data_IF_544640043877
#
_entry.id   IF_544640043877
#
_cell.length_a   1.000
_cell.length_b   1.000
_cell.length_c   1.000
_cell.angle_alpha   90.00
_cell.angle_beta   90.00
_cell.angle_gamma   90.00
#
_symmetry.space_group_name_H-M   'P 1'
#
loop_
_entity.id
_entity.type
_entity.pdbx_description
1 polymer ?
#
# COMPACT_ATOMS: atom_id res chain seq x y z
N UNK A 1 4.71 2.73 23.04
CA UNK A 1 5.31 1.65 22.57
C UNK A 1 4.60 1.30 21.02
N UNK A 2 5.97 0.89 20.44
CA UNK A 2 5.01 0.96 18.92
C UNK A 2 3.83 -0.72 19.09
N UNK A 3 2.89 -0.43 18.37
CA UNK A 3 1.95 -1.37 18.67
C UNK A 3 2.40 -2.86 17.59
N UNK A 4 1.92 -3.90 17.81
CA UNK A 4 2.44 -5.53 17.58
C UNK A 4 1.79 -5.59 16.29
N UNK A 5 2.07 -5.96 15.28
CA UNK A 5 1.87 -6.08 13.75
C UNK A 5 0.78 -7.62 14.17
N UNK A 6 -0.36 -7.85 12.64
CA UNK A 6 -0.81 -8.96 11.98
C UNK A 6 -0.31 -9.06 10.56
N UNK A 7 0.68 -10.08 10.49
CA UNK A 7 1.21 -9.82 8.96
C UNK A 7 1.09 -10.95 8.52
N UNK A 8 -0.09 -11.20 7.94
CA UNK A 8 -1.00 -12.30 6.81
C UNK A 8 0.56 -12.44 5.79
N UNK A 9 0.51 -14.37 5.48
CA UNK A 9 1.56 -14.68 4.97
C UNK A 9 1.06 -14.77 3.71
N UNK A 10 1.37 -14.98 2.42
CA UNK A 10 1.16 -15.98 1.22
C UNK A 10 1.88 -16.41 0.71
N UNK A 11 1.88 -17.61 0.65
CA UNK A 11 2.68 -18.60 -0.26
C UNK A 11 2.42 -18.60 -1.46
N UNK A 12 3.77 -18.34 -2.61
CA UNK A 12 3.04 -17.88 -4.02
C UNK A 12 3.88 -18.86 -4.63
N UNK A 13 4.20 -19.60 -4.45
CA UNK A 13 4.95 -21.24 -5.31
C UNK A 13 3.52 -21.97 -5.52
N UNK A 14 3.78 -21.66 -7.18
CA UNK A 14 2.92 -22.67 -7.90
C UNK A 14 1.54 -22.01 -7.86
N UNK A 15 1.22 -20.46 -7.43
CA UNK A 15 0.36 -19.78 -7.11
C UNK A 15 -0.13 -19.13 -9.03
N UNK A 16 -1.39 -18.55 -9.08
CA UNK A 16 -1.56 -17.67 -10.09
C UNK A 16 -1.60 -16.60 -9.41
N UNK A 17 -0.83 -15.51 -10.02
CA UNK A 17 -1.02 -13.69 -9.14
C UNK A 17 -1.88 -13.11 -9.71
N UNK A 18 -3.09 -13.37 -10.07
CA UNK A 18 -4.27 -13.23 -9.72
C UNK A 18 -4.79 -13.52 -8.75
N UNK A 19 -4.79 -14.92 -8.25
CA UNK A 19 -5.83 -14.91 -7.03
C UNK A 19 -4.36 -14.46 -5.70
N UNK A 20 -3.12 -14.21 -5.90
CA UNK A 20 -2.02 -14.12 -4.73
C UNK A 20 -2.50 -12.06 -4.64
N UNK A 21 -2.58 -11.79 -5.77
CA UNK A 21 -3.32 -10.05 -6.11
C UNK A 21 -4.67 -9.94 -5.05
N UNK A 22 -5.88 -10.51 -5.53
CA UNK A 22 -7.01 -10.81 -5.02
C UNK A 22 -6.80 -11.37 -3.07
N UNK A 23 -6.12 -12.18 -2.96
CA UNK A 23 -6.14 -12.52 -1.57
C UNK A 23 -5.14 -11.65 -0.66
N UNK A 24 -4.41 -10.66 -1.43
CA UNK A 24 -3.19 -9.16 -0.96
C UNK A 24 -4.52 -8.19 -0.11
N UNK A 25 -5.26 -7.64 -1.72
CA UNK A 25 -6.46 -7.14 -1.25
C UNK A 25 -7.36 -7.30 -0.22
N UNK A 26 -7.47 -8.01 -0.08
CA UNK A 26 -8.71 -8.68 1.29
C UNK A 26 -7.52 -8.71 2.55
N UNK A 27 -6.51 -8.57 2.86
CA UNK A 27 -5.64 -8.47 3.86
C UNK A 27 -5.69 -7.16 4.06
N UNK A 28 -5.48 -6.19 3.08
CA UNK A 28 -5.29 -4.99 3.22
C UNK A 28 -6.69 -4.36 3.58
N UNK A 29 -7.56 -4.92 3.22
CA UNK A 29 -9.38 -4.10 3.32
C UNK A 29 -9.67 -5.01 5.19
N UNK A 30 -8.88 -5.89 5.51
CA UNK A 30 -9.29 -6.63 6.88
C UNK A 30 -8.49 -5.92 7.70
N UNK A 31 -7.36 -5.01 7.60
CA UNK A 31 -6.74 -4.02 8.61
C UNK A 31 -5.69 -4.85 8.50
N UNK A 32 -4.70 -5.80 8.24
CA UNK A 32 -3.24 -6.20 7.95
C UNK A 32 -2.88 -4.96 8.33
N UNK A 33 -1.28 -5.19 9.03
CA UNK A 33 -0.57 -4.04 9.14
C UNK A 33 0.66 -3.92 8.08
N UNK A 34 0.90 -5.49 7.88
CA UNK A 34 1.79 -6.10 6.42
C UNK A 34 1.42 -7.04 6.03
N UNK A 35 2.11 -7.34 4.37
CA UNK A 35 2.27 -8.57 4.31
C UNK A 35 3.67 -9.13 3.78
N UNK A 36 3.49 -10.46 3.79
CA UNK A 36 4.81 -11.17 3.53
C UNK A 36 3.96 -12.24 2.29
N UNK A 37 4.80 -11.66 1.12
CA UNK A 37 4.89 -13.05 0.02
C UNK A 37 5.83 -14.08 0.28
N UNK A 38 6.01 -15.18 0.11
CA UNK A 38 6.98 -16.09 0.72
C UNK A 38 6.56 -17.49 -0.58
N UNK A 39 8.21 -16.96 -1.54
CA UNK A 39 8.49 -18.03 -2.29
C UNK A 39 10.26 -18.14 -2.22
N UNK A 40 10.69 -18.85 -1.78
CA UNK A 40 12.05 -19.34 -1.78
C UNK A 40 12.77 -20.21 -3.03
N UNK A 41 11.54 -20.70 -3.76
CA UNK A 41 11.98 -21.02 -5.32
C UNK A 41 13.60 -20.20 -5.40
N UNK A 42 14.36 -21.25 -6.04
CA UNK A 42 15.34 -21.41 -6.55
C UNK A 42 15.30 -20.94 -8.36
N UNK A 43 14.17 -21.88 -8.57
CA UNK A 43 13.92 -21.51 -10.30
C UNK A 43 13.53 -19.95 -10.88
N UNK A 44 14.63 -19.78 -11.74
CA UNK A 44 14.59 -18.32 -12.27
C UNK A 44 13.34 -17.97 -12.83
N UNK A 45 12.63 -18.74 -13.31
CA UNK A 45 11.58 -18.52 -13.59
C UNK A 45 10.38 -18.50 -12.73
N UNK A 46 9.76 -18.79 -11.75
CA UNK A 46 9.81 -18.52 -10.52
C UNK A 46 9.88 -17.29 -9.95
N UNK A 47 10.96 -16.81 -10.05
CA UNK A 47 11.60 -14.98 -9.39
C UNK A 47 11.47 -14.60 -9.92
N UNK A 48 11.27 -14.55 -11.61
CA UNK A 48 10.43 -13.50 -12.36
C UNK A 48 9.37 -13.28 -12.75
N UNK A 49 8.89 -14.44 -12.03
CA UNK A 49 7.21 -14.59 -11.98
C UNK A 49 6.74 -13.62 -10.65
N UNK A 50 7.71 -13.92 -9.45
CA UNK A 50 6.95 -13.24 -8.56
C UNK A 50 7.62 -11.66 -8.28
N UNK A 51 8.84 -11.60 -9.28
CA UNK A 51 9.45 -10.06 -9.33
C UNK A 51 8.12 -9.02 -10.02
N UNK A 52 6.84 -9.67 -11.27
CA UNK A 52 6.15 -9.14 -11.95
C UNK A 52 5.79 -8.73 -11.30
N UNK A 53 4.82 -10.02 -10.42
CA UNK A 53 3.70 -9.90 -9.01
C UNK A 53 3.85 -8.91 -8.26
N UNK A 54 5.07 -8.61 -7.74
CA UNK A 54 4.91 -7.49 -7.31
C UNK A 54 4.90 -6.12 -7.50
N UNK A 55 5.51 -5.65 -8.73
CA UNK A 55 5.45 -4.22 -9.13
C UNK A 55 3.89 -4.07 -9.52
N UNK A 56 2.86 -5.64 -9.43
CA UNK A 56 1.69 -5.31 -9.58
C UNK A 56 1.06 -4.82 -8.59
N UNK A 57 1.57 -5.85 -7.20
CA UNK A 57 0.78 -5.22 -6.28
C UNK A 57 1.75 -4.38 -5.58
N UNK A 58 2.34 -3.28 -5.72
CA UNK A 58 2.80 -1.64 -5.38
C UNK A 58 1.90 -1.09 -5.47
N UNK A 59 1.14 -1.38 -6.95
CA UNK A 59 -0.26 0.10 -7.41
C UNK A 59 -1.41 -0.70 -6.64
N UNK A 60 -1.32 -1.79 -6.02
CA UNK A 60 -2.76 -2.40 -5.70
C UNK A 60 -3.12 -2.46 -4.05
N UNK A 61 -2.16 -2.50 -3.58
CA UNK A 61 -1.57 -2.70 -1.91
C UNK A 61 -1.32 -1.15 -1.59
N UNK A 62 -2.19 -0.75 0.14
CA UNK A 62 -2.03 0.78 0.68
C UNK A 62 -1.12 0.33 2.24
N UNK A 63 -1.03 -1.12 2.29
CA UNK A 63 -0.32 -1.86 3.36
C UNK A 63 1.41 -2.17 3.12
N UNK A 64 2.60 -1.81 3.45
CA UNK A 64 3.90 -2.80 3.20
C UNK A 64 4.26 -3.68 2.77
N UNK A 65 4.87 -4.37 2.42
CA UNK A 65 4.94 -5.83 1.71
C UNK A 65 6.18 -6.20 2.15
N UNK A 66 6.69 -7.51 2.22
CA UNK A 66 7.74 -7.76 2.17
C UNK A 66 7.56 -9.34 1.06
N UNK A 67 9.15 -9.69 0.74
CA UNK A 67 9.54 -10.35 -0.09
C UNK A 67 10.25 -11.62 0.38
N UNK A 68 10.15 -12.32 1.04
CA UNK A 68 10.79 -13.89 1.07
C UNK A 68 11.09 -14.71 -0.32
N UNK A 69 12.14 -14.25 -0.78
CA UNK A 69 12.89 -15.16 -1.99
C UNK A 69 14.52 -15.65 -1.55
N UNK A 70 14.66 -16.09 -2.34
CA UNK A 70 16.11 -17.18 -2.02
C UNK A 70 17.38 -16.08 -2.98
N UNK A 71 17.62 -15.53 -2.41
CA UNK A 71 19.01 -14.60 -3.19
C UNK A 71 20.24 -15.07 -3.20
N UNK A 72 20.87 -15.25 -4.96
CA UNK A 72 22.06 -15.86 -4.98
C UNK A 72 23.42 -14.31 -4.57
N UNK A 73 23.13 -13.54 -5.57
CA UNK A 73 23.16 -12.27 -5.60
C UNK A 73 22.93 -10.76 -4.80
N UNK A 74 23.88 -9.89 -5.03
CA UNK A 74 23.04 -8.55 -4.64
C UNK A 74 22.30 -7.78 -5.64
N UNK A 75 22.01 -8.25 -7.00
CA UNK A 75 21.27 -7.82 -8.00
C UNK A 75 19.55 -8.79 -7.49
N UNK A 76 19.75 -9.58 -7.18
CA UNK A 76 18.50 -10.47 -6.52
C UNK A 76 17.52 -9.05 -5.45
N UNK A 77 18.81 -8.92 -4.49
CA UNK A 77 17.85 -8.16 -3.28
C UNK A 77 18.13 -7.32 -3.90
N UNK A 78 18.29 -6.50 -4.79
CA UNK A 78 18.22 -5.28 -5.29
C UNK A 78 17.16 -5.04 -5.89
N UNK A 79 17.11 -6.11 -6.92
CA UNK A 79 15.41 -6.00 -7.83
C UNK A 79 14.53 -6.32 -6.82
N UNK A 80 14.25 -6.65 -6.02
CA UNK A 80 13.14 -7.07 -4.89
C UNK A 80 12.90 -5.47 -4.87
N UNK A 81 13.69 -5.28 -3.85
CA UNK A 81 13.20 -3.75 -3.54
C UNK A 81 13.23 -2.55 -4.61
N UNK A 82 13.55 -2.92 -5.61
CA UNK A 82 13.24 -1.59 -6.72
C UNK A 82 12.11 -1.98 -6.96
N UNK A 83 10.97 -3.36 -6.94
CA UNK A 83 10.01 -3.78 -7.24
C UNK A 83 8.69 -2.80 -6.78
N UNK A 84 9.43 -2.13 -5.25
CA UNK A 84 8.53 -1.50 -4.24
C UNK A 84 8.57 -2.32 -3.09
N UNK A 85 8.92 -3.06 -2.76
CA UNK A 85 8.52 -4.15 -1.60
C UNK A 85 9.10 -3.50 -0.73
N UNK A 86 8.84 -3.13 0.76
CA UNK A 86 9.49 -2.36 1.75
C UNK A 86 10.32 -3.16 2.82
N UNK A 87 10.93 -4.83 2.29
CA UNK A 87 11.53 -5.33 2.47
C UNK A 87 11.89 -6.65 1.75
N UNK A 88 12.94 -7.33 2.59
CA UNK A 88 13.51 -8.23 1.90
C UNK A 88 13.61 -9.72 3.06
N UNK A 89 12.76 -10.63 2.99
CA UNK A 89 13.38 -11.52 3.61
C UNK A 89 13.82 -13.13 3.83
N UNK A 90 15.13 -12.87 4.42
CA UNK A 90 16.09 -13.56 3.38
C UNK A 90 16.10 -15.53 4.18
N UNK A 91 16.44 -16.47 3.23
CA UNK A 91 16.71 -17.93 4.36
C UNK A 91 17.60 -17.86 5.16
N UNK A 92 17.87 -18.16 6.36
CA UNK A 92 19.01 -18.46 7.16
C UNK A 92 20.18 -19.12 6.32
N UNK A 93 20.20 -20.18 5.61
CA UNK A 93 21.23 -20.55 4.56
C UNK A 93 22.23 -19.32 3.74
N UNK A 94 21.61 -18.16 3.99
CA UNK A 94 22.27 -16.89 3.55
C UNK A 94 23.40 -16.18 4.43
N UNK A 95 23.59 -16.92 5.65
CA UNK A 95 24.21 -16.52 6.67
C UNK A 95 25.56 -17.27 6.14
N UNK A 96 25.87 -17.49 4.87
CA UNK A 96 27.14 -18.35 4.55
C UNK A 96 27.83 -17.82 3.69
N UNK A 97 27.18 -16.20 3.37
CA UNK A 97 27.50 -14.99 2.55
C UNK A 97 27.41 -13.87 3.07
N UNK A 98 28.26 -13.74 4.73
CA UNK A 98 27.77 -12.41 5.28
C UNK A 98 27.78 -11.25 4.57
N UNK A 99 29.04 -11.15 3.25
CA UNK A 99 29.57 -10.15 3.19
C UNK A 99 28.32 -9.02 1.90
N UNK A 100 27.44 -10.12 1.64
CA UNK A 100 26.42 -9.96 0.57
C UNK A 100 25.38 -9.57 1.34
N UNK A 101 24.82 -9.77 2.65
CA UNK A 101 23.79 -8.93 3.31
C UNK A 101 24.27 -8.06 4.26
N UNK A 102 25.51 -7.53 4.69
CA UNK A 102 26.40 -6.36 5.00
C UNK A 102 26.34 -5.67 3.85
N UNK A 103 26.32 -5.42 2.59
CA UNK A 103 26.40 -4.75 1.55
C UNK A 103 25.05 -4.08 1.36
N UNK A 104 24.37 -5.21 1.34
CA UNK A 104 22.30 -4.91 1.26
C UNK A 104 21.83 -4.43 2.46
N UNK A 105 22.31 -3.99 3.53
CA UNK A 105 21.78 -3.62 4.56
C UNK A 105 22.66 -2.23 4.52
N UNK A 106 23.69 -1.64 4.35
CA UNK A 106 24.90 -0.58 3.98
C UNK A 106 24.02 0.43 3.18
N UNK A 107 23.66 -0.87 1.60
CA UNK A 107 22.80 0.49 0.80
C UNK A 107 21.34 0.77 1.19
N UNK A 108 20.78 -0.24 1.73
CA UNK A 108 19.07 -0.23 1.52
C UNK A 108 18.63 -0.13 3.09
N UNK A 109 19.60 0.23 4.02
CA UNK A 109 19.06 0.35 5.18
C UNK A 109 18.88 -1.13 6.04
N UNK A 110 18.86 -1.60 7.70
CA UNK A 110 19.09 -2.58 8.36
C UNK A 110 17.47 -2.98 8.41
N UNK A 111 16.39 -1.70 8.44
CA UNK A 111 15.00 -1.92 8.61
C UNK A 111 14.61 -2.85 7.53
N UNK A 112 14.94 -3.21 5.90
CA UNK A 112 14.63 -3.43 4.77
C UNK A 112 15.04 -5.11 4.97
N UNK A 113 15.96 -5.61 5.77
CA UNK A 113 16.71 -6.69 5.83
C UNK A 113 16.19 -7.61 6.40
N UNK A 114 15.32 -8.73 6.43
CA UNK A 114 14.70 -9.60 7.26
C UNK A 114 15.39 -10.89 7.14
N UNK A 115 15.59 -11.99 8.48
CA UNK A 115 16.30 -13.47 8.26
C UNK A 115 15.16 -13.91 9.13
N UNK A 116 15.12 -15.51 8.00
CA UNK A 116 14.28 -16.20 8.61
C UNK A 116 15.53 -17.02 9.57
N UNK A 117 14.35 -17.84 10.59
CA UNK A 117 15.45 -18.86 11.46
C UNK A 117 14.38 -19.60 12.51
N UNK A 118 15.14 -20.79 12.19
CA UNK A 118 13.99 -21.60 13.36
C UNK A 118 14.33 -21.04 14.36
N UNK A 119 13.36 -21.36 15.75
CA UNK A 119 13.62 -22.10 16.73
C UNK A 119 14.97 -22.55 17.51
N UNK A 120 14.57 -24.15 17.16
CA UNK A 120 15.92 -24.37 17.44
C UNK A 120 17.54 -23.56 17.35
N UNK A 121 17.51 -22.86 16.04
CA UNK A 121 19.00 -21.92 15.99
C UNK A 121 19.23 -20.46 16.71
N UNK A 122 17.85 -20.58 17.33
CA UNK A 122 17.59 -20.10 18.50
C UNK A 122 18.62 -20.33 19.94
N UNK A 123 17.89 -21.58 20.14
CA UNK A 123 17.52 -22.07 21.29
C UNK A 123 19.25 -22.07 21.86
N UNK A 124 20.19 -23.16 20.47
CA UNK A 124 21.12 -23.55 20.13
C UNK A 124 22.56 -22.22 20.93
N UNK A 125 22.33 -21.31 20.28
CA UNK A 125 23.16 -20.53 20.62
C UNK A 125 22.49 -18.89 20.78
N UNK A 126 23.57 -17.82 20.94
CA UNK A 126 23.16 -16.34 20.85
C UNK A 126 23.63 -15.81 19.95
N UNK A 127 25.11 -16.25 19.10
CA UNK A 127 25.52 -16.14 18.08
C UNK A 127 24.87 -15.38 16.72
N UNK A 128 23.44 -15.63 17.02
CA UNK A 128 22.25 -15.22 15.88
C UNK A 128 22.30 -13.92 16.11
N UNK A 129 22.20 -13.32 17.58
CA UNK A 129 21.71 -12.33 17.36
C UNK A 129 23.17 -11.51 17.22
N UNK A 130 24.48 -11.81 17.44
CA UNK A 130 25.43 -10.81 17.31
C UNK A 130 25.66 -10.97 15.78
N UNK A 131 25.41 -11.88 14.96
CA UNK A 131 25.38 -11.61 13.68
C UNK A 131 24.37 -10.53 12.69
N UNK A 132 22.91 -10.87 13.47
CA UNK A 132 22.07 -9.82 13.16
C UNK A 132 22.40 -8.71 13.26
N UNK A 133 23.43 -8.40 14.54
CA UNK A 133 24.02 -7.05 14.44
C UNK A 133 24.77 -6.60 14.32
N UNK A 134 25.78 -7.35 13.70
CA UNK A 134 26.98 -7.37 12.66
C UNK A 134 26.88 -7.36 11.16
N UNK A 135 25.78 -8.05 10.67
CA UNK A 135 25.13 -7.24 9.17
C UNK A 135 23.97 -6.98 8.81
N UNK A 136 23.78 -6.02 10.05
CA UNK A 136 22.74 -5.29 9.91
C UNK A 136 21.79 -5.66 9.27
N UNK A 137 21.42 -6.60 10.11
CA UNK A 137 19.43 -7.04 9.53
C UNK A 137 18.67 -6.55 11.17
N UNK A 138 17.46 -6.14 10.70
CA UNK A 138 16.74 -5.11 11.08
C UNK A 138 15.80 -6.61 12.02
N UNK A 139 14.86 -7.40 11.66
CA UNK A 139 14.18 -7.89 11.99
C UNK A 139 14.42 -9.47 11.43
N UNK A 140 14.17 -10.53 12.46
CA UNK A 140 14.27 -11.70 12.88
C UNK A 140 12.35 -12.17 12.41
N UNK A 141 12.62 -13.45 11.70
CA UNK A 141 11.49 -14.09 11.21
C UNK A 141 11.56 -15.28 12.01
N UNK A 142 10.99 -15.83 12.35
CA UNK A 142 11.37 -17.41 13.45
C UNK A 142 10.28 -18.14 13.25
N UNK A 143 10.64 -18.85 12.82
CA UNK A 143 9.41 -20.15 12.39
C UNK A 143 9.90 -20.90 14.14
N UNK A 144 8.06 -20.88 14.94
CA UNK A 144 7.90 -21.00 15.68
C UNK A 144 7.35 -22.79 15.68
N UNK A 145 7.67 -23.06 17.19
CA UNK A 145 7.67 -24.64 17.70
C UNK A 145 6.32 -24.40 18.80
N UNK A 146 7.23 -24.36 19.95
CA UNK A 146 6.91 -23.81 21.35
C UNK A 146 7.32 -22.81 22.37
N UNK A 147 6.63 -22.29 23.02
CA UNK A 147 6.84 -21.23 23.86
C UNK A 147 7.44 -21.60 25.67
N UNK A 148 8.43 -22.07 25.25
CA UNK A 148 9.27 -22.76 26.24
C UNK A 148 9.68 -21.66 27.27
N UNK A 149 10.22 -21.53 28.37
CA UNK A 149 10.87 -20.26 28.99
C UNK A 149 12.00 -20.14 29.19
N UNK A 150 13.08 -21.06 27.85
CA UNK A 150 13.99 -20.77 27.77
C UNK A 150 14.33 -19.90 26.24
N UNK A 151 13.64 -20.22 25.54
CA UNK A 151 12.70 -19.65 24.01
C UNK A 151 12.42 -18.20 24.40
N UNK A 152 11.78 -17.96 24.95
CA UNK A 152 11.20 -16.69 25.78
C UNK A 152 11.87 -15.92 26.62
N UNK A 153 12.90 -16.51 27.25
CA UNK A 153 13.59 -15.56 27.60
C UNK A 153 15.15 -15.47 26.77
N UNK A 154 15.37 -15.59 25.66
CA UNK A 154 16.28 -15.42 24.62
C UNK A 154 15.59 -14.24 23.70
N UNK A 155 14.69 -14.88 23.45
CA UNK A 155 13.73 -13.47 22.49
C UNK A 155 13.43 -12.18 23.61
N UNK A 156 13.52 -12.25 24.86
CA UNK A 156 13.65 -10.81 25.55
C UNK A 156 15.24 -10.03 25.87
N UNK A 157 15.86 -10.88 24.73
CA UNK A 157 17.23 -10.71 24.94
C UNK A 157 17.82 -10.06 23.47
N UNK A 158 16.83 -9.87 22.56
CA UNK A 158 17.29 -10.07 21.17
C UNK A 158 17.47 -8.67 20.90
N UNK A 159 18.55 -8.01 20.35
CA UNK A 159 18.91 -6.80 19.83
C UNK A 159 17.82 -5.96 18.93
N UNK A 160 17.30 -7.23 18.00
CA UNK A 160 16.39 -6.94 16.83
C UNK A 160 15.45 -7.08 17.02
N UNK A 161 14.58 -6.61 15.95
CA UNK A 161 12.64 -6.86 16.20
C UNK A 161 12.37 -8.14 15.89
N UNK A 162 10.99 -8.82 16.59
CA UNK A 162 11.05 -10.48 16.57
C UNK A 162 9.68 -10.39 15.49
N UNK A 163 10.14 -11.06 14.27
CA UNK A 163 8.38 -11.52 13.89
C UNK A 163 8.15 -13.48 14.29
N UNK A 164 7.27 -13.75 15.08
CA UNK A 164 6.54 -15.10 14.77
C UNK A 164 5.89 -15.78 14.19
N UNK A 165 6.71 -16.52 12.81
CA UNK A 165 5.94 -17.35 12.36
C UNK A 165 5.32 -18.88 12.66
N UNK A 166 3.86 -18.91 12.95
CA UNK A 166 3.22 -19.41 13.26
C UNK A 166 1.53 -20.25 13.06
N UNK A 167 1.09 -20.60 12.50
CA UNK A 167 0.02 -21.45 12.27
C UNK A 167 -1.42 -20.98 12.70
N UNK A 168 -0.63 -20.59 13.97
CA UNK A 168 -2.14 -20.75 14.72
C UNK A 168 -3.30 -21.49 15.63
N UNK A 169 -3.00 -22.52 14.91
CA UNK A 169 -3.55 -23.83 15.13
C UNK A 169 -4.14 -24.30 16.75
N UNK A 170 -3.02 -24.49 17.45
CA UNK A 170 -2.80 -24.66 18.95
C UNK A 170 -2.15 -23.58 19.47
N UNK A 171 -1.56 -22.44 18.94
CA UNK A 171 -1.10 -21.39 19.67
C UNK A 171 -2.23 -20.38 20.13
N UNK A 172 -2.04 -19.71 20.84
CA UNK A 172 -2.73 -18.35 21.51
C UNK A 172 -1.89 -17.15 20.92
N UNK A 173 -2.34 -16.63 20.03
CA UNK A 173 -1.50 -15.62 19.22
C UNK A 173 -1.59 -14.47 20.21
N UNK A 174 -2.26 -13.98 21.49
CA UNK A 174 -1.40 -13.33 22.69
C UNK A 174 -0.69 -13.83 23.11
N UNK A 175 -0.20 -14.88 23.89
CA UNK A 175 0.68 -15.69 24.32
C UNK A 175 1.94 -15.26 23.40
N UNK A 176 2.19 -15.43 21.92
CA UNK A 176 3.13 -14.79 21.36
C UNK A 176 3.07 -13.78 21.00
N UNK A 177 2.18 -12.70 21.26
CA UNK A 177 2.75 -10.89 20.87
C UNK A 177 2.80 -10.52 22.15
N UNK A 178 2.56 -11.34 23.32
CA UNK A 178 2.86 -10.82 24.85
C UNK A 178 4.24 -10.75 25.09
N UNK A 179 4.95 -11.61 24.51
CA UNK A 179 6.50 -11.98 24.37
C UNK A 179 7.26 -10.01 23.90
N UNK A 180 7.80 -9.75 25.01
CA UNK A 180 8.60 -8.47 24.89
C UNK A 180 8.80 -8.10 23.76
N UNK A 181 9.90 -8.78 22.96
CA UNK A 181 10.61 -8.10 21.34
C UNK A 181 9.99 -8.75 20.47
N UNK A 182 8.92 -9.24 20.73
CA UNK A 182 8.17 -9.98 19.47
C UNK A 182 7.32 -8.25 19.12
N UNK A 183 7.50 -8.03 17.46
CA UNK A 183 6.59 -6.93 16.89
C UNK A 183 5.58 -7.34 16.71
N UNK A 184 4.97 -8.80 15.82
CA UNK A 184 4.32 -9.05 15.36
C UNK A 184 4.44 -10.81 14.53
N UNK A 185 3.04 -11.20 14.46
CA UNK A 185 2.89 -12.63 13.91
C UNK A 185 2.71 -12.31 12.54
N UNK A 186 3.52 -12.97 11.84
CA UNK A 186 2.89 -13.70 10.51
C UNK A 186 2.29 -15.44 10.13
N UNK A 187 1.87 -15.39 9.47
CA UNK A 187 0.38 -16.38 9.42
C UNK A 187 -0.12 -17.09 8.26
N UNK A 188 -0.33 -17.68 7.88
CA UNK A 188 -1.44 -18.02 6.67
C UNK A 188 -2.85 -18.59 7.18
N UNK A 189 -2.79 -18.26 8.75
CA UNK A 189 -4.60 -18.76 9.34
C UNK A 189 -5.47 -17.29 8.92
N UNK A 190 -4.99 -16.71 8.26
CA UNK A 190 -6.26 -15.53 8.01
C UNK A 190 -6.69 -15.51 7.12
N UNK A 191 -6.74 -16.67 5.69
CA UNK A 191 -6.78 -16.78 4.83
C UNK A 191 -8.51 -16.08 4.48
N UNK A 192 -9.29 -17.01 5.24
CA UNK A 192 -10.76 -16.92 5.54
C UNK A 192 -11.15 -16.59 6.66
N UNK A 193 -10.33 -15.78 7.37
CA UNK A 193 -10.95 -14.86 8.51
C UNK A 193 -10.76 -13.28 8.70
N UNK A 194 -11.26 -12.76 9.56
CA UNK A 194 -11.22 -11.04 9.60
C UNK A 194 -10.06 -10.63 10.78
N UNK A 195 -9.58 -10.04 10.26
CA UNK A 195 -7.98 -9.61 10.48
C UNK A 195 -8.24 -8.31 11.61
N UNK A 196 -9.12 -7.83 11.47
CA UNK A 196 -9.49 -6.55 12.34
C UNK A 196 -10.28 -7.05 13.41
N UNK A 197 -10.91 -7.91 13.26
CA UNK A 197 -11.88 -8.73 14.66
C UNK A 197 -11.03 -9.03 15.35
N UNK A 198 -10.33 -10.06 14.72
CA UNK A 198 -9.35 -10.39 15.55
C UNK A 198 -8.26 -9.28 16.56
N UNK A 199 -7.74 -8.15 15.87
CA UNK A 199 -7.01 -7.17 16.60
C UNK A 199 -7.98 -6.56 17.56
N UNK A 200 -9.25 -6.45 17.22
CA UNK A 200 -10.12 -5.84 18.53
C UNK A 200 -10.73 -6.50 19.55
N UNK A 201 -9.99 -8.06 19.44
CA UNK A 201 -10.25 -8.52 20.20
C UNK A 201 -8.95 -8.72 21.21
N UNK A 202 -7.23 -8.43 20.11
CA UNK A 202 -6.24 -8.64 21.04
C UNK A 202 -6.45 -7.22 21.72
N UNK A 203 -7.12 -6.07 21.16
CA UNK A 203 -7.30 -4.52 22.08
C UNK A 203 -8.07 -4.85 23.44
N UNK A 204 -9.27 -5.51 23.57
CA UNK A 204 -9.93 -5.66 24.93
C UNK A 204 -9.05 -6.89 25.72
N UNK A 205 -7.97 -7.42 25.00
CA UNK A 205 -6.80 -7.84 26.12
C UNK A 205 -5.67 -6.99 25.95
N UNK A 206 -5.79 -6.02 26.19
CA UNK A 206 -5.00 -4.78 26.80
C UNK A 206 -3.70 -4.88 25.81
N UNK A 207 -3.94 -5.64 24.43
CA UNK A 207 -2.41 -5.84 23.58
C UNK A 207 -2.82 -4.79 22.73
N UNK A 208 -1.53 -3.29 22.52
CA UNK A 208 -1.39 -2.39 21.98
C UNK A 208 -1.19 -2.97 20.28
N UNK A 209 -2.47 -2.60 19.68
CA UNK A 209 -2.69 -3.52 17.88
C UNK A 209 -3.07 -1.94 17.25
N UNK A 210 -3.01 -1.81 16.25
CA UNK A 210 -3.20 -0.99 15.12
C UNK A 210 -4.13 -0.87 14.42
N UNK A 211 -5.93 -0.62 15.12
CA UNK A 211 -6.90 -0.31 15.12
C UNK A 211 -7.61 1.14 14.83
N UNK A 212 -8.55 1.36 14.03
CA UNK A 212 -8.99 2.79 13.93
C UNK A 212 -9.28 2.96 14.99
N UNK A 213 -9.13 4.05 16.05
CA UNK A 213 -9.73 4.89 17.24
C UNK A 213 -10.26 6.03 16.88
N UNK A 214 -11.05 7.06 17.37
CA UNK A 214 -11.25 8.20 17.07
C UNK A 214 -10.99 8.64 18.45
N UNK A 215 -9.94 10.30 18.25
CA UNK A 215 -9.19 11.00 19.12
C UNK A 215 -10.37 12.00 20.06
N UNK A 216 -11.52 11.53 19.64
CA UNK A 216 -12.80 12.13 20.59
C UNK A 216 -14.00 11.41 20.52
N UNK A 217 -14.92 11.50 21.30
CA UNK A 217 -16.44 10.53 21.67
C UNK A 217 -17.20 11.08 20.69
N UNK A 218 -18.11 10.60 20.15
CA UNK A 218 -18.94 11.09 19.44
C UNK A 218 -20.25 12.43 19.86
N UNK A 219 -20.04 12.14 21.29
CA UNK A 219 -20.66 13.82 22.30
C UNK A 219 -19.99 14.67 21.46
N UNK A 220 -18.39 14.68 21.43
CA UNK A 220 -18.22 15.98 20.77
C UNK A 220 -18.73 16.79 19.82
N UNK A 221 -19.57 15.96 18.71
CA UNK A 221 -19.82 16.25 17.63
C UNK A 221 -21.09 17.34 17.67
N UNK A 222 -21.32 18.26 17.30
CA UNK A 222 -22.76 18.76 16.74
C UNK A 222 -23.38 18.09 15.83
N UNK A 223 -24.16 17.61 16.52
CA UNK A 223 -25.34 17.11 15.28
C UNK A 223 -26.90 17.87 15.25
N UNK A 224 -27.55 17.50 14.26
CA UNK A 224 -29.05 18.03 14.14
C UNK A 224 -29.80 17.49 14.93
N UNK A 225 -30.81 18.02 15.30
CA UNK A 225 -31.76 17.49 16.31
C UNK A 225 -32.21 16.05 15.83
N UNK A 226 -32.03 15.74 15.53
CA UNK A 226 -32.55 14.38 14.48
C UNK A 226 -31.32 13.08 14.90
N UNK A 227 -30.17 14.17 15.77
CA UNK A 227 -29.05 13.18 16.38
C UNK A 227 -28.28 12.92 14.97
N UNK A 228 -28.17 13.28 13.75
CA UNK A 228 -27.54 13.09 12.77
C UNK A 228 -26.17 14.25 12.31
N UNK A 229 -25.35 13.71 11.77
CA UNK A 229 -23.87 14.46 11.58
C UNK A 229 -23.43 14.02 9.94
N UNK A 230 -24.03 15.34 9.30
CA UNK A 230 -23.46 14.77 7.74
C UNK A 230 -22.18 14.02 7.63
N UNK A 231 -21.96 13.16 6.53
CA UNK A 231 -20.64 12.81 5.95
C UNK A 231 -20.78 13.10 4.67
N UNK A 232 -19.27 13.68 4.27
CA UNK A 232 -18.80 13.84 2.76
C UNK A 232 -17.84 12.63 3.24
N UNK A 233 -18.01 11.80 1.37
CA UNK A 233 -17.23 10.78 1.35
C UNK A 233 -16.48 11.13 0.27
N UNK A 234 -15.36 10.78 0.02
CA UNK A 234 -14.31 11.67 -0.66
C UNK A 234 -13.10 9.97 -1.00
N UNK A 235 -12.86 9.66 -2.50
CA UNK A 235 -11.66 9.04 -2.86
C UNK A 235 -10.62 9.32 -2.13
N UNK A 236 -9.85 8.64 -1.36
CA UNK A 236 -8.63 8.68 -1.19
C UNK A 236 -7.46 9.25 -1.45
N UNK A 237 -7.27 8.29 -3.19
CA UNK A 237 -6.07 8.34 -4.15
C UNK A 237 -7.05 10.07 -4.65
N UNK A 238 -7.50 9.96 -5.57
CA UNK A 238 -8.31 10.49 -6.53
C UNK A 238 -8.66 12.56 -5.60
N UNK A 239 -9.04 12.10 -4.59
CA UNK A 239 -9.62 13.65 -3.80
C UNK A 239 -11.44 13.73 -4.56
N UNK A 240 -11.60 12.98 -5.08
CA UNK A 240 -12.96 13.08 -5.59
C UNK A 240 -14.19 13.21 -4.30
N UNK A 241 -14.92 13.57 -4.33
CA UNK A 241 -15.95 13.36 -3.54
C UNK A 241 -17.15 12.39 -4.33
N UNK A 242 -17.42 11.66 -3.67
CA UNK A 242 -17.88 10.00 -4.01
C UNK A 242 -19.33 10.72 -3.92
N UNK A 243 -19.93 10.67 -2.60
CA UNK A 243 -21.58 11.35 -2.16
C UNK A 243 -21.59 11.82 -0.63
N UNK A 244 -22.59 12.44 -0.39
CA UNK A 244 -23.42 12.72 1.13
C UNK A 244 -23.67 11.46 1.86
N UNK A 245 -23.46 11.12 2.84
CA UNK A 245 -24.42 11.01 3.68
C UNK A 245 -24.68 11.32 4.92
N UNK A 246 -25.34 10.94 5.99
CA UNK A 246 -25.67 11.04 7.48
C UNK A 246 -25.16 10.06 8.79
N UNK A 247 -24.54 10.01 9.48
CA UNK A 247 -24.34 9.12 10.42
C UNK A 247 -24.72 9.83 12.00
N UNK A 248 -25.74 8.74 12.75
CA UNK A 248 -25.91 8.61 13.93
C UNK A 248 -25.07 8.02 15.03
N UNK A 249 -24.71 8.06 16.10
CA UNK A 249 -24.00 7.55 17.00
C UNK A 249 -23.13 6.04 16.32
N UNK A 250 -24.39 5.38 16.44
CA UNK A 250 -24.31 3.85 16.23
C UNK A 250 -23.89 3.72 14.90
N UNK A 251 -24.03 4.66 13.88
CA UNK A 251 -22.94 4.99 12.39
C UNK A 251 -22.03 4.93 12.58
N UNK A 252 -21.55 5.68 13.35
CA UNK A 252 -19.95 6.18 13.35
C UNK A 252 -19.42 5.36 14.30
N UNK A 253 -19.56 4.52 15.17
CA UNK A 253 -19.27 3.82 16.17
C UNK A 253 -19.20 2.25 15.34
N UNK A 254 -19.89 2.06 14.39
CA UNK A 254 -19.50 1.00 13.42
C UNK A 254 -18.66 1.36 12.55
N UNK A 255 -18.36 2.30 12.29
CA UNK A 255 -17.75 2.70 10.97
C UNK A 255 -16.37 2.93 11.42
N UNK A 256 -15.90 3.15 12.84
CA UNK A 256 -14.82 3.52 13.52
C UNK A 256 -14.44 1.62 13.76
N UNK A 257 -15.25 1.26 14.44
CA UNK A 257 -14.98 -0.17 14.94
C UNK A 257 -14.90 -1.17 13.82
N UNK A 258 -14.95 -0.98 12.43
CA UNK A 258 -15.45 -2.02 11.23
C UNK A 258 -14.29 -1.15 10.47
N UNK A 259 -14.21 -0.39 10.25
CA UNK A 259 -13.02 -0.03 8.99
C UNK A 259 -14.10 0.30 7.94
N UNK A 260 -15.12 -0.04 7.86
CA UNK A 260 -16.20 0.08 6.80
C UNK A 260 -17.23 1.45 6.69
N UNK A 261 -17.21 2.29 5.99
CA UNK A 261 -18.77 3.10 6.10
C UNK A 261 -19.84 1.96 6.22
N UNK A 262 -20.52 2.39 7.42
CA UNK A 262 -21.95 2.62 8.02
C UNK A 262 -22.48 4.05 7.94
N UNK A 263 -23.71 4.05 7.21
CA UNK A 263 -24.71 5.59 7.22
C UNK A 263 -25.37 5.50 7.74
N UNK A 264 -26.31 5.95 8.68
CA UNK A 264 -28.28 6.01 9.08
C UNK A 264 -28.73 6.38 7.78
N UNK A 265 -29.69 5.60 6.75
CA UNK A 265 -30.80 6.55 6.40
C UNK A 265 -31.83 6.87 7.06
N UNK A 266 -31.90 7.97 6.48
CA UNK A 266 -32.87 9.36 6.99
C UNK A 266 -34.59 8.40 6.62
N UNK A 267 -34.80 8.30 5.43
CA UNK A 267 -36.14 7.62 5.20
C UNK A 267 -36.11 6.54 5.63
N UNK A 268 -35.21 5.02 5.63
CA UNK A 268 -35.52 3.93 6.00
C UNK A 268 -35.15 4.10 7.33
N UNK A 269 -35.12 4.97 8.15
CA UNK A 269 -34.54 5.27 9.35
C UNK A 269 -34.00 3.94 10.37
N UNK A 270 -32.70 3.41 9.67
CA UNK A 270 -32.23 2.00 10.20
C UNK A 270 -30.79 2.57 9.41
N UNK A 271 -29.86 1.50 9.93
CA UNK A 271 -28.07 1.53 9.70
C UNK A 271 -28.12 1.14 7.96
N UNK A 272 -26.72 1.22 7.38
CA UNK A 272 -26.64 0.86 6.06
C UNK A 272 -25.29 0.84 5.88
N UNK A 273 -24.78 -0.37 6.06
CA UNK A 273 -23.33 -0.95 5.65
C UNK A 273 -23.56 -0.16 3.57
N UNK A 274 -22.55 0.77 3.60
CA UNK A 274 -22.55 1.04 2.61
C UNK A 274 -21.92 -0.38 1.84
N UNK A 275 -22.66 -1.09 1.06
CA UNK A 275 -22.13 -2.26 0.03
C UNK A 275 -22.19 -3.60 0.23
N UNK A 276 -23.21 -3.39 1.37
CA UNK A 276 -23.93 -4.83 1.74
C UNK A 276 -24.29 -5.69 0.56
N UNK A 277 -25.60 -5.23 -0.12
CA UNK A 277 -26.21 -5.40 -0.98
C UNK A 277 -25.84 -5.61 -2.46
N UNK A 278 -24.94 -4.59 -2.80
CA UNK A 278 -24.10 -4.49 -4.28
C UNK A 278 -22.43 -5.31 -3.84
N UNK A 279 -22.02 -5.02 -3.22
CA UNK A 279 -20.62 -5.72 -2.83
C UNK A 279 -19.74 -4.31 -3.53
N UNK A 280 -19.93 -3.29 -3.13
CA UNK A 280 -19.57 -2.03 -3.76
C UNK A 280 -19.30 -0.74 -2.45
N UNK A 281 -18.08 -1.83 -1.72
CA UNK A 281 -18.19 -1.70 -0.34
C UNK A 281 -17.13 -0.16 0.00
N UNK A 282 -17.14 0.64 0.65
CA UNK A 282 -16.23 1.76 1.39
C UNK A 282 -14.87 1.53 2.42
N UNK A 283 -13.98 1.16 2.20
CA UNK A 283 -13.63 1.07 2.90
C UNK A 283 -12.71 1.95 3.72
N UNK A 284 -12.63 2.45 5.08
CA UNK A 284 -12.14 3.72 5.66
C UNK A 284 -10.29 3.91 5.74
N UNK A 285 -10.30 4.61 5.24
CA UNK A 285 -8.58 5.15 5.35
C UNK A 285 -8.68 6.06 6.21
N UNK A 286 -9.30 7.46 6.37
CA UNK A 286 -9.34 8.49 7.19
C UNK A 286 -10.85 8.90 7.77
N UNK A 287 -10.78 9.25 8.61
CA UNK A 287 -11.60 10.08 9.04
C UNK A 287 -11.09 11.41 10.10
N UNK A 288 -11.67 12.81 9.30
CA UNK A 288 -12.08 14.08 9.91
C UNK A 288 -13.21 14.64 10.15
N UNK A 289 -12.83 16.08 10.95
CA UNK A 289 -14.20 16.78 11.23
C UNK A 289 -13.69 17.97 10.80
N UNK A 290 -14.94 18.79 10.77
CA UNK A 290 -13.88 20.40 10.35
C UNK A 290 -13.75 21.47 11.51
N UNK A 291 -14.24 22.95 11.35
CA UNK A 291 -13.27 23.29 12.37
C UNK A 291 -14.41 23.34 13.62
N UNK A 292 -15.56 23.20 13.38
CA UNK A 292 -16.34 23.46 14.63
C UNK A 292 -17.26 22.18 14.89
N UNK A 293 -16.82 20.79 14.13
CA UNK A 293 -16.80 19.89 14.43
C UNK A 293 -18.53 19.48 13.82
N UNK A 294 -19.14 19.89 13.39
CA UNK A 294 -20.46 19.68 13.05
C UNK A 294 -20.79 18.36 11.78
N UNK A 295 -19.58 18.71 10.63
CA UNK A 295 -19.65 17.90 9.72
C UNK A 295 -18.48 16.85 9.76
N UNK A 296 -18.44 15.53 9.12
CA UNK A 296 -17.44 14.58 8.74
C UNK A 296 -17.08 14.36 7.10
N UNK A 297 -15.34 14.09 6.98
CA UNK A 297 -15.29 13.96 5.75
C UNK A 297 -14.35 12.78 6.09
N UNK A 298 -14.73 12.05 5.23
CA UNK A 298 -14.50 10.40 5.17
C UNK A 298 -13.45 10.27 3.82
N UNK A 299 -12.32 9.78 4.00
CA UNK A 299 -11.18 9.27 2.79
C UNK A 299 -11.72 7.87 3.17
N UNK A 300 -12.20 7.46 1.85
CA UNK A 300 -12.23 5.99 1.47
C UNK A 300 -11.54 5.36 0.54
N UNK A 301 -11.41 4.08 0.45
CA UNK A 301 -10.97 3.45 -0.71
C UNK A 301 -12.04 2.35 -1.42
N UNK A 302 -12.94 3.43 -2.44
CA UNK A 302 -14.08 2.83 -2.95
C UNK A 302 -14.00 1.33 -3.77
N UNK A 303 -14.81 0.28 -3.34
CA UNK A 303 -14.86 -0.59 -4.39
C UNK A 303 -16.09 -0.55 -5.57
N UNK A 304 -15.90 -0.31 -6.64
CA UNK A 304 -17.25 -0.43 -7.67
C UNK A 304 -17.46 0.85 -7.73
N UNK A 305 -18.62 1.36 -8.40
CA UNK A 305 -19.36 2.49 -8.54
C UNK A 305 -19.63 2.85 -6.95
N UNK A 306 -19.63 4.33 -6.78
CA UNK A 306 -20.13 4.56 -5.26
C UNK A 306 -21.83 5.23 -5.21
N UNK A 307 -22.31 4.93 -6.74
CA UNK A 307 -23.19 5.59 -6.91
C UNK A 307 -24.11 4.23 -7.41
N UNK A 308 -25.63 4.17 -6.92
CA UNK A 308 -26.29 3.56 -7.44
C UNK A 308 -26.65 3.08 -8.77
N UNK A 309 -26.61 4.43 -9.97
CA UNK A 309 -26.80 4.46 -11.07
C UNK A 309 -25.71 4.15 -12.02
N UNK A 310 -24.65 3.23 -11.18
CA UNK A 310 -23.25 2.71 -11.66
C UNK A 310 -22.34 3.75 -11.97
N UNK A 311 -22.64 4.81 -11.49
CA UNK A 311 -21.31 6.27 -11.56
C UNK A 311 -20.47 6.13 -10.73
N UNK A 312 -19.37 6.53 -10.87
CA UNK A 312 -18.13 6.86 -9.83
C UNK A 312 -18.60 7.47 -8.66
N UNK A 313 -18.98 8.74 -8.62
CA UNK A 313 -19.45 9.71 -7.90
C UNK A 313 -21.46 9.91 -8.25
N UNK A 314 -22.00 10.44 -6.83
CA UNK A 314 -22.94 10.89 -7.29
C UNK A 314 -23.38 12.31 -8.05
N UNK A 315 -22.44 13.17 -7.79
CA UNK A 315 -21.78 14.22 -8.28
C UNK A 315 -21.62 14.51 -9.83
N UNK A 316 -21.96 13.72 -10.64
CA UNK A 316 -21.64 13.22 -12.20
C UNK A 316 -22.78 14.31 -13.05
N UNK A 317 -23.66 14.77 -12.10
CA UNK A 317 -24.45 15.92 -13.23
C UNK A 317 -23.93 17.19 -12.94
N UNK A 318 -23.71 17.95 -13.59
CA UNK A 318 -23.19 19.37 -13.34
C UNK A 318 -24.29 20.38 -13.73
N UNK A 319 -24.67 21.17 -13.03
CA UNK A 319 -25.74 22.10 -12.96
C UNK A 319 -25.18 23.64 -13.57
N UNK A 320 -24.24 23.79 -13.24
CA UNK A 320 -23.48 25.21 -13.94
C UNK A 320 -21.86 24.83 -14.09
N UNK A 321 -21.64 24.37 -15.35
CA UNK A 321 -20.15 24.81 -16.16
C UNK A 321 -19.86 25.77 -16.39
N UNK A 322 -19.59 27.15 -15.33
CA UNK A 322 -18.62 27.82 -16.19
C UNK A 322 -17.44 27.61 -17.16
N UNK A 323 -16.59 28.06 -17.90
CA UNK A 323 -15.61 27.76 -18.98
C UNK A 323 -14.68 28.56 -17.93
N UNK A 324 -14.14 27.80 -16.70
CA UNK A 324 -12.94 27.69 -15.85
C UNK A 324 -11.75 26.75 -16.23
N UNK A 325 -10.37 27.71 -16.99
CA UNK A 325 -9.47 26.75 -16.50
C UNK A 325 -9.10 26.11 -15.70
N UNK A 326 -9.12 24.72 -15.63
CA UNK A 326 -8.36 24.16 -14.40
C UNK A 326 -7.42 24.22 -14.37
N UNK A 327 -7.00 24.77 -13.17
CA UNK A 327 -5.21 25.38 -12.60
C UNK A 327 -4.94 24.42 -11.46
N UNK A 328 -5.21 23.32 -11.07
CA UNK A 328 -4.35 22.36 -10.31
C UNK A 328 -3.75 21.34 -11.32
N UNK A 329 -1.98 21.77 -11.44
CA UNK A 329 -1.08 21.31 -12.17
C UNK A 329 -1.44 19.57 -12.21
N UNK A 330 -1.48 18.92 -11.04
CA UNK A 330 -1.11 17.71 -11.72
C UNK A 330 -2.69 17.25 -12.23
N UNK A 331 -3.96 17.85 -12.11
CA UNK A 331 -5.12 17.24 -12.60
C UNK A 331 -4.82 18.11 -14.60
N UNK A 332 -3.99 18.98 -14.63
CA UNK A 332 -3.61 19.31 -15.97
C UNK A 332 -2.81 17.91 -16.65
N UNK A 333 -2.01 17.79 -15.93
CA UNK A 333 -1.28 16.28 -16.40
C UNK A 333 -1.81 15.44 -16.57
N UNK A 334 -2.51 14.71 -15.57
CA UNK A 334 -3.35 13.98 -15.43
C UNK A 334 -4.23 13.86 -16.91
N UNK A 335 -5.17 14.97 -17.30
CA UNK A 335 -6.05 14.78 -18.16
C UNK A 335 -5.00 15.17 -19.76
N UNK A 336 -4.34 15.40 -19.75
CA UNK A 336 -3.26 15.37 -20.69
C UNK A 336 -2.70 14.09 -20.78
N UNK A 337 -2.28 13.37 -19.91
CA UNK A 337 -1.72 12.06 -19.87
C UNK A 337 -3.30 11.09 -20.28
N UNK A 338 -4.26 11.18 -19.93
CA UNK A 338 -6.19 10.87 -20.54
C UNK A 338 -6.42 10.96 -21.67
N UNK A 339 -5.54 12.13 -22.23
CA UNK A 339 -5.93 12.21 -23.83
C UNK A 339 -4.66 11.60 -24.64
N UNK A 340 -4.03 11.30 -24.12
CA UNK A 340 -2.99 10.72 -24.65
C UNK A 340 -2.87 8.88 -24.76
N UNK A 341 -3.49 8.45 -24.04
CA UNK A 341 -4.06 7.55 -23.56
C UNK A 341 -5.60 6.88 -24.71
N UNK A 342 -6.05 7.57 -24.41
CA UNK A 342 -7.61 7.85 -25.29
C UNK A 342 -7.06 7.44 -26.92
N UNK A 343 -5.88 8.59 -27.42
CA UNK A 343 -5.24 8.66 -28.61
C UNK A 343 -4.75 7.06 -29.16
N UNK A 344 -3.75 6.45 -28.23
CA UNK A 344 -3.28 5.05 -28.03
C UNK A 344 -3.97 4.11 -28.66
N UNK A 345 -5.43 4.37 -27.39
CA UNK A 345 -6.53 3.26 -27.60
C UNK A 345 -7.75 3.48 -28.83
N UNK A 346 -7.85 4.59 -28.75
CA UNK A 346 -8.66 5.31 -30.43
C UNK A 346 -7.78 6.41 -31.44
N UNK A 347 -7.31 5.55 -32.17
CA UNK A 347 -6.76 6.69 -33.09
C UNK A 347 -7.12 7.38 -33.52
N UNK A 348 -7.02 8.41 -33.83
CA UNK A 348 -7.27 10.17 -34.57
C UNK A 348 -6.33 10.13 -35.55
N UNK A 349 -6.93 9.73 -37.01
CA UNK A 349 -6.39 10.64 -38.28
C UNK A 349 -5.97 11.81 -38.20
N UNK A 350 -4.81 12.18 -38.31
CA UNK A 350 -3.79 13.51 -38.48
C UNK A 350 -3.29 13.91 -37.24
N UNK A 351 -3.55 13.10 -35.78
CA UNK A 351 -3.14 13.34 -34.19
C UNK A 351 -1.40 13.09 -34.66
N UNK A 352 -0.80 14.00 -33.60
CA UNK A 352 0.41 14.07 -33.82
C UNK A 352 0.44 13.41 -32.60
N UNK A 353 0.48 12.61 -31.75
CA UNK A 353 0.07 11.90 -30.60
C UNK A 353 0.05 10.48 -31.15
N UNK A 354 -0.65 10.06 -32.11
CA UNK A 354 -0.32 9.01 -33.48
C UNK A 354 0.66 9.08 -34.29
N UNK A 355 0.83 10.26 -34.53
CA UNK A 355 2.26 9.67 -35.44
C UNK A 355 3.90 9.23 -34.75
N UNK A 356 3.37 9.79 -33.62
CA UNK A 356 4.29 9.47 -32.54
C UNK A 356 4.38 8.20 -32.14
N UNK A 357 3.54 7.09 -31.76
CA UNK A 357 3.23 5.91 -31.65
C UNK A 357 3.11 4.97 -32.98
N UNK A 358 2.98 5.50 -34.06
CA UNK A 358 3.23 5.22 -35.39
C UNK A 358 4.72 4.58 -35.73
N UNK A 359 5.47 6.05 -35.46
CA UNK A 359 7.08 5.92 -35.88
C UNK A 359 7.49 4.95 -34.70
N UNK A 360 6.90 4.81 -33.27
CA UNK A 360 7.33 4.02 -32.26
C UNK A 360 8.46 4.61 -31.30
N UNK A 361 9.03 3.36 -30.09
CA UNK A 361 10.50 4.32 -29.32
C UNK A 361 11.35 4.95 -29.65
N UNK A 362 11.77 4.56 -31.22
CA UNK A 362 13.20 5.63 -31.39
C UNK A 362 12.79 6.93 -31.84
N UNK A 363 11.43 7.00 -32.26
CA UNK A 363 10.96 8.63 -32.27
C UNK A 363 10.66 9.38 -31.25
N UNK A 364 9.54 8.85 -30.03
CA UNK A 364 9.64 8.94 -29.41
C UNK A 364 10.68 9.61 -28.15
N UNK A 365 12.08 8.84 -28.04
CA UNK A 365 12.99 9.15 -27.35
C UNK A 365 13.92 10.12 -27.70
N UNK A 366 13.80 10.42 -29.57
CA UNK A 366 14.61 11.60 -29.94
C UNK A 366 14.29 12.77 -29.56
N UNK A 367 12.34 13.07 -29.54
CA UNK A 367 11.62 13.93 -29.34
C UNK A 367 11.84 14.62 -27.65
N UNK A 368 12.24 13.12 -26.47
CA UNK A 368 12.43 13.32 -25.59
C UNK A 368 14.18 13.80 -25.32
N UNK A 369 15.12 13.48 -26.12
CA UNK A 369 16.42 13.94 -26.25
C UNK A 369 16.85 15.54 -26.65
N UNK A 370 15.65 15.61 -27.50
CA UNK A 370 15.66 16.92 -28.42
C UNK A 370 14.70 18.29 -27.39
N UNK A 371 14.06 17.85 -26.86
CA UNK A 371 13.89 18.83 -26.16
C UNK A 371 14.44 19.07 -24.51
N UNK A 372 14.72 18.24 -24.15
CA UNK A 372 15.83 18.19 -22.79
C UNK A 372 16.87 18.98 -23.50
N UNK A 373 16.90 18.59 -24.59
CA UNK A 373 18.75 19.55 -25.15
C UNK A 373 17.76 21.46 -24.85
N UNK A 374 17.02 21.42 -25.89
CA UNK A 374 16.08 23.04 -25.82
C UNK A 374 16.01 23.40 -24.35
N UNK A 375 15.75 22.64 -23.19
CA UNK A 375 15.64 23.26 -22.06
C UNK A 375 16.97 23.68 -21.32
N UNK A 376 17.93 23.12 -21.94
CA UNK A 376 19.00 23.49 -21.23
C UNK A 376 19.60 24.61 -22.06
N UNK A 377 19.49 24.73 -23.28
CA UNK A 377 19.86 25.99 -24.10
C UNK A 377 18.82 27.04 -23.80
N UNK A 378 17.71 27.46 -23.32
CA UNK A 378 16.78 27.97 -23.35
C UNK A 378 17.18 28.21 -21.70
N UNK A 379 17.20 27.49 -20.62
CA UNK A 379 17.83 28.26 -19.12
C UNK A 379 18.91 28.67 -19.79
N UNK A 380 20.40 28.76 -20.34
CA UNK A 380 21.20 28.95 -20.24
C UNK A 380 21.38 30.60 -20.95
N UNK A 381 20.20 31.01 -22.13
CA UNK A 381 20.09 31.73 -22.69
C UNK A 381 18.67 33.08 -21.58
N UNK A 382 18.98 32.15 -20.84
CA UNK A 382 17.82 33.29 -19.73
C UNK A 382 16.58 33.64 -20.30
N UNK A 383 16.27 32.60 -21.25
CA UNK A 383 14.82 33.32 -21.52
C UNK A 383 13.75 32.24 -21.56
N UNK A 384 13.02 33.08 -20.17
CA UNK A 384 12.12 32.45 -19.48
C UNK A 384 10.66 31.92 -20.25
N UNK A 385 9.96 32.49 -21.24
CA UNK A 385 9.08 32.34 -22.12
C UNK A 385 9.27 31.06 -23.04
N UNK A 386 10.42 30.70 -23.67
CA UNK A 386 11.05 29.63 -24.23
C UNK A 386 11.13 28.47 -23.50
N UNK A 387 12.19 28.82 -22.34
CA UNK A 387 11.76 27.74 -21.04
C UNK A 387 10.74 27.19 -20.58
N UNK A 388 9.43 27.59 -20.79
CA UNK A 388 8.27 26.97 -19.66
C UNK A 388 7.69 26.50 -21.14
N UNK A 389 8.17 26.94 -22.37
CA UNK A 389 6.87 25.66 -23.73
C UNK A 389 8.15 24.57 -24.14
N UNK A 390 9.35 24.51 -23.67
CA UNK A 390 10.92 23.84 -23.91
C UNK A 390 10.09 22.65 -22.57
N UNK A 391 9.95 23.07 -21.48
CA UNK A 391 9.32 22.21 -20.45
C UNK A 391 7.94 21.39 -20.56
N UNK A 392 7.25 22.26 -20.84
CA UNK A 392 6.12 21.94 -21.44
C UNK A 392 5.61 20.91 -22.61
N UNK A 393 6.81 20.58 -23.50
CA UNK A 393 6.96 20.07 -24.65
C UNK A 393 7.56 18.72 -24.51
N UNK A 394 8.67 19.04 -23.80
CA UNK A 394 9.02 17.48 -22.85
C UNK A 394 8.69 16.91 -21.62
N UNK A 395 7.66 17.50 -21.19
CA UNK A 395 6.70 16.70 -20.46
C UNK A 395 5.60 16.38 -20.90
N UNK A 396 5.52 16.70 -22.03
CA UNK A 396 3.92 15.91 -22.90
C UNK A 396 4.66 14.61 -24.17
N UNK A 397 6.06 15.27 -24.22
CA UNK A 397 6.97 14.00 -24.68
C UNK A 397 7.13 12.83 -24.16
N UNK A 398 7.61 12.68 -22.74
CA UNK A 398 7.90 12.00 -21.86
C UNK A 398 6.23 11.58 -21.13
N UNK A 399 4.99 12.17 -21.40
CA UNK A 399 4.04 11.55 -21.00
C UNK A 399 3.43 10.30 -22.22
N UNK A 400 4.08 10.43 -23.77
CA UNK A 400 4.11 9.87 -24.88
C UNK A 400 4.64 8.63 -24.25
N UNK A 401 6.50 8.85 -23.71
CA UNK A 401 6.75 7.69 -23.45
C UNK A 401 6.85 6.46 -22.53
N UNK A 402 6.10 7.36 -21.24
CA UNK A 402 5.43 6.80 -20.07
C UNK A 402 4.26 6.03 -20.96
N UNK A 403 3.00 6.39 -21.26
CA UNK A 403 2.12 5.82 -22.11
C UNK A 403 2.51 4.36 -23.10
N UNK A 404 3.69 4.71 -23.65
CA UNK A 404 4.60 3.55 -24.45
C UNK A 404 4.99 2.66 -23.90
N UNK A 405 5.70 2.66 -22.77
CA UNK A 405 6.28 1.86 -21.69
C UNK A 405 4.90 1.14 -20.48
N UNK A 406 3.95 1.38 -20.53
CA UNK A 406 3.22 1.22 -19.66
C UNK A 406 3.41 2.01 -17.97
N UNK A 407 3.92 2.83 -17.83
CA UNK A 407 3.95 3.58 -16.84
C UNK A 407 2.92 4.71 -16.90
N UNK A 408 2.69 5.76 -15.44
CA UNK A 408 1.83 6.77 -15.37
C UNK A 408 2.49 7.78 -14.26
N UNK A 409 1.52 8.67 -13.99
CA UNK A 409 1.81 9.55 -13.37
C UNK A 409 1.96 9.18 -11.63
N UNK A 410 1.27 8.23 -11.57
CA UNK A 410 1.23 7.54 -10.09
C UNK A 410 2.38 6.97 -9.79
N UNK A 411 3.06 6.37 -10.73
CA UNK A 411 4.35 5.44 -10.38
C UNK A 411 5.52 6.26 -10.63
N UNK A 412 5.33 7.43 -11.46
CA UNK A 412 6.62 8.48 -10.88
C UNK A 412 6.52 8.92 -9.47
N UNK A 413 5.33 9.81 -9.12
CA UNK A 413 4.96 10.31 -7.92
C UNK A 413 5.45 9.14 -7.10
N UNK A 414 5.27 7.85 -7.07
CA UNK A 414 5.29 7.17 -6.01
C UNK A 414 6.88 6.64 -5.58
N UNK A 415 7.57 7.20 -7.17
CA UNK A 415 9.24 6.66 -6.72
C UNK A 415 9.69 8.18 -6.22
N UNK A 416 9.23 9.80 -6.65
CA UNK A 416 9.87 10.18 -6.32
C UNK A 416 9.35 10.56 -4.28
N UNK A 417 8.48 9.92 -4.22
CA UNK A 417 7.81 10.26 -2.40
C UNK A 417 8.85 9.17 -1.51
N UNK A 418 9.11 7.81 -2.65
CA UNK A 418 10.54 6.80 -2.00
C UNK A 418 11.99 7.30 -1.71
N UNK A 419 11.92 8.66 -2.31
CA UNK A 419 13.17 9.24 -2.34
C UNK A 419 13.42 10.66 -1.27
N UNK A 420 12.20 11.08 -1.00
CA UNK A 420 12.04 11.84 0.30
C UNK A 420 12.33 11.34 1.71
#
# INVERSE_FOLDING_TARGET
>A
MPYKKIIPLINTEGEISANVIRLADKYCDSGADELILYNFSKDENSKEELLKLSKNLKRALDIPYIIGLYAESFDDIKRVLYTGASGILLSYSLLNKPDLIKYASERFGKNKIYLEARQEDILQSDEIFETCEQLGIGTLVINHIDTSEAFISKLSKSPVSVIIRDDLNKNDIRNLLNIPNVTGITTEFYKDKDILKAKLALKEENISVNVFESKIPFSEFKVSEAGLIPVITQDYKTGEVLMLAYMNEEAYNRTVTEGRMTYYSRSRKCLWLKGESSGHYQYVKALYTDCDKDTLLAKVRQIGPACHTGNKSCFYTGLLNNEYKESDPYRILQSVYGVIMDRKKNPKEGSYTNYLFEKGIDKILKKCGEEAAEIIIAAKNQNVDELRYEIADFLYHLMVLMAEVGLDWDDIAAELADRK
#
